data_IF_183423820818
#
_entry.id   IF_183423820818
#
_cell.length_a   1.000
_cell.length_b   1.000
_cell.length_c   1.000
_cell.angle_alpha   90.00
_cell.angle_beta   90.00
_cell.angle_gamma   90.00
#
_symmetry.space_group_name_H-M   'P 1'
#
loop_
_entity.id
_entity.type
_entity.pdbx_description
1 polymer ?
#
# COMPACT_ATOMS: atom_id res chain seq x y z
N UNK A 1 -3.19 -11.74 16.06
CA UNK A 1 -3.93 -10.48 15.72
C UNK A 1 -3.62 -10.96 14.07
N UNK A 2 -2.14 -11.40 13.36
CA UNK A 2 -2.09 -11.31 12.23
C UNK A 2 -2.81 -12.64 11.27
N UNK A 3 -3.65 -13.43 11.89
CA UNK A 3 -4.84 -14.46 11.42
C UNK A 3 -5.94 -13.91 11.07
N UNK A 4 -5.98 -12.78 11.24
CA UNK A 4 -7.52 -12.09 11.27
C UNK A 4 -7.55 -10.87 10.36
N UNK A 5 -6.24 -10.40 9.80
CA UNK A 5 -5.94 -9.32 9.58
C UNK A 5 -6.70 -9.20 8.00
N UNK A 6 -6.69 -10.54 7.20
CA UNK A 6 -7.35 -10.31 5.81
C UNK A 6 -8.15 -10.16 5.85
N UNK A 7 -9.21 -10.78 6.65
CA UNK A 7 -10.96 -10.71 6.68
C UNK A 7 -11.10 -9.03 7.61
N UNK A 8 -10.15 -8.71 8.92
CA UNK A 8 -10.87 -7.14 8.91
C UNK A 8 -10.13 -6.26 7.93
N UNK A 9 -9.60 -6.38 7.42
CA UNK A 9 -9.12 -5.88 5.94
C UNK A 9 -9.99 -5.85 5.17
N UNK A 10 -10.38 -6.84 4.77
CA UNK A 10 -12.00 -7.11 4.11
C UNK A 10 -12.62 -5.99 4.09
N UNK A 11 -13.15 -6.55 5.27
CA UNK A 11 -14.61 -5.77 5.96
C UNK A 11 -14.46 -4.35 6.21
N UNK A 12 -13.15 -3.66 6.69
CA UNK A 12 -12.93 -2.12 6.75
C UNK A 12 -12.46 -1.62 5.34
N UNK A 13 -11.93 -2.28 4.48
CA UNK A 13 -11.73 -1.77 3.12
C UNK A 13 -13.08 -1.80 2.07
N UNK A 14 -14.15 -2.75 2.51
CA UNK A 14 -15.82 -2.27 2.26
C UNK A 14 -16.51 -1.47 2.59
N UNK A 15 -16.11 -1.05 4.32
CA UNK A 15 -16.70 -0.17 4.00
C UNK A 15 -16.22 0.97 4.10
N UNK A 16 -15.00 1.39 3.83
CA UNK A 16 -14.37 2.75 3.01
C UNK A 16 -15.07 3.81 1.79
N UNK A 17 -15.97 2.30 1.41
CA UNK A 17 -16.30 2.81 0.08
C UNK A 17 -17.65 3.01 -0.11
N UNK A 18 -18.27 1.74 0.36
CA UNK A 18 -19.87 1.42 0.40
C UNK A 18 -20.73 1.98 1.70
N UNK A 19 -20.18 3.10 2.31
CA UNK A 19 -21.02 4.04 3.56
C UNK A 19 -21.24 4.76 3.94
N UNK A 20 -21.86 5.38 5.10
CA UNK A 20 -21.94 7.20 5.03
C UNK A 20 -20.59 7.87 5.41
N UNK A 21 -20.37 9.25 4.94
CA UNK A 21 -18.97 9.46 5.08
C UNK A 21 -18.58 9.37 6.94
N UNK A 22 -19.35 9.41 7.46
CA UNK A 22 -18.64 9.29 9.21
C UNK A 22 -18.03 7.65 9.31
N UNK A 23 -18.98 6.88 8.86
CA UNK A 23 -18.71 5.55 8.35
C UNK A 23 -17.29 5.37 7.69
N UNK A 24 -16.83 5.87 6.41
CA UNK A 24 -15.65 5.93 6.10
C UNK A 24 -14.54 6.55 6.59
N UNK A 25 -14.64 7.54 7.74
CA UNK A 25 -13.37 7.31 8.20
C UNK A 25 -13.16 6.95 9.83
N UNK A 26 -14.56 6.23 9.89
CA UNK A 26 -14.29 5.62 10.92
C UNK A 26 -13.44 4.24 10.83
N UNK A 27 -14.17 3.57 9.66
CA UNK A 27 -12.95 2.78 9.14
C UNK A 27 -11.86 2.81 8.54
N UNK A 28 -11.42 3.92 8.66
CA UNK A 28 -10.36 4.13 7.79
C UNK A 28 -9.33 4.27 9.28
N UNK A 29 -9.85 5.20 10.33
CA UNK A 29 -9.32 4.85 11.54
C UNK A 29 -8.83 3.62 12.23
N UNK A 30 -10.06 2.67 12.16
CA UNK A 30 -9.78 1.34 12.22
C UNK A 30 -8.56 0.81 11.60
N UNK A 31 -8.56 1.08 10.29
CA UNK A 31 -7.51 0.31 9.46
C UNK A 31 -6.16 1.05 9.76
N UNK A 32 -6.32 2.16 10.21
CA UNK A 32 -5.14 2.45 10.71
C UNK A 32 -4.51 2.09 12.12
N UNK A 33 -5.06 1.87 12.56
CA UNK A 33 -5.34 1.16 14.27
C UNK A 33 -4.57 -0.58 13.87
N UNK A 34 -5.49 -1.34 12.84
CA UNK A 34 -5.48 -2.04 12.83
C UNK A 34 -4.03 -2.73 12.00
N UNK A 35 -3.54 -1.49 11.21
CA UNK A 35 -2.08 -1.72 10.94
C UNK A 35 -0.81 -1.29 11.55
N UNK A 36 -1.24 -0.29 12.71
CA UNK A 36 -0.08 -0.55 13.71
C UNK A 36 0.08 -1.59 14.95
N UNK A 37 -0.98 -2.18 14.54
CA UNK A 37 -0.88 -3.50 15.71
C UNK A 37 -0.60 -4.98 15.19
N UNK A 38 -0.71 -5.01 13.85
CA UNK A 38 0.20 -5.97 13.19
C UNK A 38 1.47 -6.16 12.96
N UNK A 39 1.87 -7.33 12.49
CA UNK A 39 3.67 -7.35 11.90
C UNK A 39 3.28 -6.48 10.45
N UNK A 40 4.33 -5.61 10.59
CA UNK A 40 4.45 -4.33 9.23
C UNK A 40 4.54 -5.73 7.44
N UNK A 41 5.19 -6.57 7.80
CA UNK A 41 4.86 -7.91 6.68
C UNK A 41 3.43 -8.09 6.12
N UNK A 42 2.63 -8.24 7.41
CA UNK A 42 1.41 -8.93 7.15
C UNK A 42 0.39 -7.71 6.58
N UNK A 43 0.69 -6.16 7.07
CA UNK A 43 0.03 -5.78 6.93
C UNK A 43 0.04 -4.72 5.61
N UNK A 44 1.23 -4.96 5.39
CA UNK A 44 1.54 -4.72 3.87
C UNK A 44 1.45 -6.05 2.80
N UNK A 45 1.21 -6.62 2.76
CA UNK A 45 0.73 -7.88 2.19
C UNK A 45 -1.26 -7.77 1.76
N UNK A 46 -1.83 -7.65 3.94
CA UNK A 46 -3.26 -7.22 3.09
C UNK A 46 -3.57 -6.00 2.15
N UNK A 47 -2.59 -5.06 2.44
CA UNK A 47 -2.86 -3.24 1.88
C UNK A 47 -2.69 -4.14 0.45
N UNK A 48 -1.98 -4.46 -0.05
CA UNK A 48 -1.25 -4.74 -1.54
C UNK A 48 -2.58 -5.70 -2.25
N UNK A 49 -2.53 -6.98 -1.25
CA UNK A 49 -3.45 -7.74 -2.25
C UNK A 49 -5.52 -7.20 -2.34
N UNK A 50 -5.95 -6.34 -1.48
CA UNK A 50 -6.91 -5.95 -1.30
C UNK A 50 -7.15 -4.69 -1.60
N UNK A 51 -5.97 -3.71 -1.08
CA UNK A 51 -6.33 -2.26 -1.08
C UNK A 51 -5.98 -2.00 -2.49
N UNK A 52 -4.90 -1.76 -3.04
CA UNK A 52 -4.06 -1.31 -3.90
C UNK A 52 -5.04 -2.00 -5.54
N UNK A 53 -5.45 -3.15 -4.91
CA UNK A 53 -6.04 -3.79 -6.52
C UNK A 53 -8.18 -3.38 -6.52
N UNK A 54 -8.12 -2.67 -5.92
CA UNK A 54 -9.36 -2.00 -5.74
C UNK A 54 -10.14 -1.35 -6.79
N UNK A 55 -11.07 -1.68 -7.52
CA UNK A 55 -11.66 -0.43 -8.44
C UNK A 55 -12.39 0.71 -7.90
N UNK A 56 -12.49 0.76 -6.47
CA UNK A 56 -13.02 2.55 -5.84
C UNK A 56 -11.89 3.36 -5.62
N UNK A 57 -11.80 4.27 -5.73
CA UNK A 57 -10.72 5.68 -5.39
C UNK A 57 -10.71 5.40 -4.19
N UNK A 58 -11.62 5.27 -3.49
CA UNK A 58 -11.65 5.34 -1.91
C UNK A 58 -10.76 4.92 -0.99
N UNK A 59 -10.62 3.06 -1.91
CA UNK A 59 -9.86 2.05 -1.33
C UNK A 59 -8.49 1.76 -1.36
N UNK A 60 -8.59 2.40 -2.88
CA UNK A 60 -6.81 2.53 -3.55
C UNK A 60 -6.01 3.73 -2.50
N UNK A 61 -7.11 4.92 -2.26
CA UNK A 61 -6.08 6.31 -1.65
C UNK A 61 -6.04 5.22 -0.47
N UNK A 62 -6.98 5.62 0.28
CA UNK A 62 -6.78 4.65 1.58
C UNK A 62 -5.49 3.73 1.82
N UNK A 63 -5.11 2.42 1.27
CA UNK A 63 -4.41 1.34 0.90
C UNK A 63 -3.01 2.04 0.26
N UNK A 64 -2.84 2.88 -0.57
CA UNK A 64 -1.54 3.83 -0.92
C UNK A 64 -1.02 4.71 0.49
N UNK A 65 -2.20 5.67 1.33
CA UNK A 65 -1.42 6.28 2.39
C UNK A 65 -1.10 5.12 3.32
N UNK A 66 -1.60 3.88 3.44
CA UNK A 66 -1.26 3.33 5.09
C UNK A 66 0.01 2.57 4.27
N UNK A 67 0.28 2.32 3.08
CA UNK A 67 1.45 1.70 2.58
C UNK A 67 2.49 2.64 2.99
N UNK A 68 2.38 3.93 2.57
CA UNK A 68 3.25 4.75 2.94
C UNK A 68 3.75 5.17 3.77
N UNK A 69 2.67 5.12 4.80
CA UNK A 69 3.43 5.25 6.40
C UNK A 69 3.83 3.81 6.96
N UNK A 70 3.64 2.78 6.45
CA UNK A 70 4.26 1.41 6.93
C UNK A 70 5.71 1.45 5.94
N UNK A 71 6.14 2.14 5.06
CA UNK A 71 7.32 2.11 4.37
C UNK A 71 7.89 3.31 4.90
N UNK A 72 7.78 4.52 5.64
CA UNK A 72 8.38 5.25 6.55
C UNK A 72 8.70 4.58 7.58
N UNK A 73 7.87 4.10 8.12
CA UNK A 73 8.22 3.24 9.68
C UNK A 73 9.14 2.34 9.63
N UNK A 74 9.16 1.36 8.27
CA UNK A 74 10.39 0.17 8.21
C UNK A 74 11.53 1.39 7.06
N UNK A 75 12.77 0.64 7.81
CA UNK A 75 14.28 0.90 7.46
C UNK A 75 13.83 0.48 5.43
N UNK A 76 14.19 1.29 4.65
CA UNK A 76 14.07 0.84 3.06
C UNK A 76 15.63 -0.51 3.18
N UNK A 77 16.19 -0.31 3.90
CA UNK A 77 17.21 -1.05 3.80
C UNK A 77 16.73 -2.64 4.18
N UNK A 78 16.19 -2.51 5.47
CA UNK A 78 15.02 -3.87 5.94
C UNK A 78 14.28 -4.71 4.82
N UNK A 79 13.62 -3.70 4.12
CA UNK A 79 12.75 -4.10 3.02
C UNK A 79 13.55 -4.45 1.86
N UNK A 80 14.24 -4.56 1.48
CA UNK A 80 14.96 -4.62 0.44
C UNK A 80 15.75 -6.39 0.64
N UNK A 81 15.94 -6.70 1.80
CA UNK A 81 16.62 -8.08 1.90
C UNK A 81 15.01 -8.81 2.02
N UNK A 82 14.00 -8.10 1.74
CA UNK A 82 12.27 -9.36 1.84
C UNK A 82 12.06 -9.64 0.55
N UNK A 83 11.32 -10.76 0.27
CA UNK A 83 10.62 -11.50 -0.66
C UNK A 83 9.63 -10.39 -1.32
N UNK A 84 9.11 -9.02 -0.26
CA UNK A 84 8.13 -8.40 -0.58
C UNK A 84 8.50 -7.41 -0.97
N UNK A 85 9.94 -7.05 -1.13
CA UNK A 85 10.56 -5.59 -2.27
C UNK A 85 9.94 -5.74 -3.20
N UNK A 86 10.20 -7.05 -3.99
CA UNK A 86 9.97 -6.52 -5.78
C UNK A 86 8.37 -6.37 -6.03
N UNK A 87 7.41 -7.32 -4.80
CA UNK A 87 6.11 -6.94 -4.91
C UNK A 87 5.85 -5.13 -4.90
N UNK A 88 6.76 -4.86 -3.52
CA UNK A 88 6.16 -3.60 -2.90
C UNK A 88 6.77 -2.56 -4.01
N UNK A 89 7.80 -2.84 -5.36
CA UNK A 89 7.98 -1.47 -6.34
C UNK A 89 7.26 -1.99 -7.13
N UNK A 90 6.58 -2.91 -7.57
CA UNK A 90 5.60 -3.15 -8.67
C UNK A 90 4.03 -2.27 -8.08
N UNK A 91 3.85 -2.42 -6.95
CA UNK A 91 2.81 -1.52 -6.40
C UNK A 91 3.01 0.04 -6.31
N UNK A 92 4.09 0.24 -5.55
CA UNK A 92 4.66 1.66 -5.69
C UNK A 92 4.12 2.46 -7.29
N UNK A 93 5.11 1.66 -8.15
CA UNK A 93 4.77 2.32 -9.70
C UNK A 93 3.77 2.27 -9.94
N UNK A 94 2.94 1.22 -9.87
CA UNK A 94 1.23 1.49 -10.03
C UNK A 94 0.51 2.39 -9.42
N UNK A 95 0.64 2.48 -8.41
CA UNK A 95 0.35 3.67 -7.33
C UNK A 95 0.62 5.33 -7.96
N UNK A 96 1.81 5.45 -8.41
CA UNK A 96 2.65 6.37 -8.99
C UNK A 96 1.81 6.61 -10.12
N UNK A 97 0.91 6.10 -10.83
CA UNK A 97 0.80 6.28 -12.09
C UNK A 97 -1.05 6.02 -12.10
N UNK A 98 -1.85 6.33 -10.48
CA UNK A 98 -2.79 5.71 -10.75
C UNK A 98 -3.87 7.23 -11.19
N UNK A 99 -4.76 7.27 -11.68
CA UNK A 99 -5.23 8.23 -12.17
C UNK A 99 -6.41 9.53 -11.03
N UNK A 100 -6.05 8.54 -9.72
CA UNK A 100 -6.37 9.52 -8.45
C UNK A 100 -5.37 10.36 -7.96
N UNK A 101 -5.45 11.56 -7.78
CA UNK A 101 -4.15 12.43 -7.45
C UNK A 101 -3.84 12.50 -6.33
N UNK A 102 -4.29 12.13 -5.16
CA UNK A 102 -3.72 11.75 -3.81
C UNK A 102 -3.04 10.37 -4.03
N UNK A 103 -3.93 9.58 -4.27
CA UNK A 103 -3.42 8.36 -4.63
C UNK A 103 -2.41 8.09 -5.70
N UNK A 104 -2.08 8.71 -6.32
CA UNK A 104 -0.77 8.86 -6.87
C UNK A 104 0.17 9.87 -6.56
N UNK A 105 -0.03 10.60 -6.06
CA UNK A 105 0.91 11.62 -4.79
C UNK A 105 1.44 10.59 -4.02
N UNK A 106 0.68 9.54 -3.00
CA UNK A 106 1.43 8.33 -2.29
C UNK A 106 2.41 7.14 -3.04
N UNK A 107 2.07 7.20 -4.28
CA UNK A 107 2.50 6.49 -5.21
C UNK A 107 4.04 7.12 -5.45
N UNK A 108 4.17 8.14 -5.76
CA UNK A 108 5.27 8.63 -6.28
C UNK A 108 6.40 9.09 -5.20
N UNK A 109 5.79 9.46 -3.42
CA UNK A 109 6.58 9.60 -2.72
C UNK A 109 7.10 8.13 -2.40
N UNK A 110 6.55 7.13 -2.19
CA UNK A 110 7.00 5.43 -2.42
C UNK A 110 7.90 5.27 -3.17
N UNK A 111 7.84 5.51 -4.36
CA UNK A 111 8.90 5.50 -5.26
C UNK A 111 10.08 6.42 -5.32
N UNK A 112 9.81 7.40 -4.74
CA UNK A 112 11.69 8.72 -3.91
C UNK A 112 12.04 7.76 -2.99
N UNK A 113 10.93 7.01 -2.25
CA UNK A 113 11.77 6.53 -1.34
C UNK A 113 12.71 5.42 -1.83
N UNK A 114 12.20 4.47 -2.55
CA UNK A 114 12.63 3.00 -3.35
C UNK A 114 14.14 3.52 -3.76
N UNK A 115 13.78 4.43 -5.08
CA UNK A 115 15.02 5.12 -5.80
C UNK A 115 15.87 5.33 -4.66
N UNK A 116 15.96 5.41 -3.35
CA UNK A 116 17.49 5.98 -2.91
C UNK A 116 18.22 4.67 -2.07
N UNK A 117 17.55 3.50 -2.60
CA UNK A 117 18.72 2.34 -2.68
C UNK A 117 18.53 1.61 -3.95
N UNK A 118 20.11 1.21 -4.76
CA UNK A 118 20.43 0.53 -5.31
C UNK A 118 19.38 -0.59 -5.87
N UNK A 119 19.35 -1.36 -4.81
CA UNK A 119 18.35 -2.43 -5.25
C UNK A 119 17.00 -2.56 -5.68
N UNK A 120 16.18 -1.76 -4.62
CA UNK A 120 15.16 -1.43 -4.55
C UNK A 120 14.62 -0.43 -6.34
N UNK A 121 15.64 0.48 -6.28
CA UNK A 121 15.50 0.91 -7.68
C UNK A 121 16.06 0.27 -9.14
N UNK A 122 16.78 -1.18 -8.81
CA UNK A 122 16.38 -2.18 -9.82
C UNK A 122 15.18 -2.77 -10.10
N UNK A 123 14.71 -3.17 -8.76
CA UNK A 123 13.49 -3.58 -8.78
C UNK A 123 12.28 -2.74 -9.56
N UNK A 124 12.15 -1.44 -9.01
CA UNK A 124 11.27 -0.29 -9.62
C UNK A 124 11.72 -0.42 -11.05
N UNK A 125 12.60 -0.39 -11.96
CA UNK A 125 13.20 -0.41 -13.27
C UNK A 125 12.28 -1.60 -14.09
N UNK A 126 12.83 -2.39 -13.26
CA UNK A 126 12.15 -3.54 -13.70
C UNK A 126 11.06 -3.62 -13.39
N UNK A 127 9.78 -3.50 -12.76
CA UNK A 127 8.04 -3.41 -12.93
C UNK A 127 8.27 -2.33 -13.42
N UNK A 128 8.74 -0.88 -14.26
CA UNK A 128 8.06 -0.31 -15.16
C UNK A 128 8.22 -0.66 -16.25
N UNK A 129 9.53 -1.56 -16.79
CA UNK A 129 9.55 -2.25 -18.12
C UNK A 129 8.35 -3.21 -18.25
N UNK A 130 7.67 -4.00 -17.59
CA UNK A 130 7.10 -4.94 -17.33
C UNK A 130 5.43 -4.12 -17.98
N UNK A 131 5.13 -3.21 -17.43
CA UNK A 131 4.19 -2.01 -17.51
C UNK A 131 3.95 -1.71 -19.03
N UNK A 132 5.21 -1.56 -19.67
CA UNK A 132 4.80 -0.82 -21.17
C UNK A 132 4.97 -1.84 -22.12
N UNK A 133 4.16 -3.26 -21.81
CA UNK A 133 4.00 -4.08 -22.70
C UNK A 133 2.76 -5.22 -22.62
#
# INVERSE_FOLDING_TARGET
MDSEVDGVAQVLLQMVWNSPEFVQKAATQTLRIMVANVTPARAMTALMDRGVKSRHVQVRKCAAELLLSLLEKIRVTKLADTPRAERLAHVAGKLAQDCDKDTRHYGQEMVKMLLNHQKLKRLLEQSVSTCDL
#
